data_IF_845148177631
#
_entry.id   IF_845148177631
#
_cell.length_a   1.000
_cell.length_b   1.000
_cell.length_c   1.000
_cell.angle_alpha   90.00
_cell.angle_beta   90.00
_cell.angle_gamma   90.00
#
_symmetry.space_group_name_H-M   'P 1'
#
loop_
_entity.id
_entity.type
_entity.pdbx_description
1 polymer ?
#
# COMPACT_ATOMS: atom_id res chain seq x y z
N UNK A 1 -4.36 -19.12 -16.74
CA UNK A 1 -4.78 -17.61 -17.05
C UNK A 1 -5.62 -16.79 -16.37
N UNK A 2 -4.97 -15.91 -15.66
CA UNK A 2 -5.77 -14.53 -14.63
C UNK A 2 -6.08 -14.68 -15.50
N UNK A 3 -8.07 -14.10 -15.11
CA UNK A 3 -9.12 -13.72 -16.15
C UNK A 3 -8.17 -12.27 -15.96
N UNK A 4 -7.80 -11.36 -17.32
CA UNK A 4 -7.44 -10.05 -17.22
C UNK A 4 -9.07 -9.05 -16.62
N UNK A 5 -10.46 -9.71 -16.96
CA UNK A 5 -11.59 -8.34 -16.48
C UNK A 5 -11.37 -8.66 -14.87
N UNK A 6 -10.99 -10.07 -14.05
CA UNK A 6 -10.91 -9.98 -12.59
C UNK A 6 -9.23 -8.35 -12.25
N UNK A 7 -8.73 -8.57 -12.93
CA UNK A 7 -7.25 -8.24 -12.57
C UNK A 7 -7.71 -6.13 -12.78
N UNK A 8 -8.48 -6.12 -13.84
CA UNK A 8 -9.03 -4.81 -13.97
C UNK A 8 -10.25 -4.22 -13.01
N UNK A 9 -11.32 -5.49 -13.13
CA UNK A 9 -11.85 -4.89 -11.55
C UNK A 9 -11.63 -4.64 -10.74
N UNK A 10 -10.57 -5.53 -9.70
CA UNK A 10 -10.29 -5.22 -8.36
C UNK A 10 -9.24 -4.24 -8.36
N UNK A 11 -8.38 -3.54 -9.47
CA UNK A 11 -7.72 -2.42 -9.57
C UNK A 11 -8.60 -0.97 -9.55
N UNK A 12 -9.65 -1.26 -10.31
CA UNK A 12 -10.71 -0.19 -10.20
C UNK A 12 -11.48 -0.06 -8.73
N UNK A 13 -11.72 -1.20 -8.22
CA UNK A 13 -12.21 -0.63 -6.72
C UNK A 13 -11.00 -0.39 -5.77
N UNK A 14 -9.67 -0.40 -5.98
CA UNK A 14 -9.13 0.37 -5.33
C UNK A 14 -9.03 1.68 -5.90
N UNK A 15 -8.45 1.67 -6.90
CA UNK A 15 -8.55 3.40 -7.50
C UNK A 15 -10.03 4.55 -6.96
N UNK A 16 -11.17 3.80 -6.94
CA UNK A 16 -12.63 4.67 -6.74
C UNK A 16 -12.68 4.67 -5.10
N UNK A 17 -11.87 3.70 -4.21
CA UNK A 17 -11.64 3.77 -2.67
C UNK A 17 -10.67 4.71 -2.49
N UNK A 18 -9.73 5.00 -3.15
CA UNK A 18 -8.55 6.15 -3.27
C UNK A 18 -8.98 7.31 -3.52
N UNK A 19 -10.47 7.75 -3.52
CA UNK A 19 -11.12 8.70 -3.87
C UNK A 19 -11.44 9.55 -2.63
N UNK A 20 -11.72 8.35 -1.58
CA UNK A 20 -11.94 9.04 -0.40
C UNK A 20 -10.75 9.10 0.67
N UNK A 21 -11.06 10.00 1.64
CA UNK A 21 -9.79 10.49 2.42
C UNK A 21 -9.95 9.05 3.23
N UNK A 22 -8.86 8.73 4.12
CA UNK A 22 -8.56 8.09 5.32
C UNK A 22 -8.88 6.70 4.90
N UNK A 23 -8.74 6.07 3.79
CA UNK A 23 -8.93 4.84 2.73
C UNK A 23 -7.60 4.20 2.81
N UNK A 24 -6.44 4.58 2.66
CA UNK A 24 -5.11 4.00 1.94
C UNK A 24 -4.75 2.49 2.69
N UNK A 25 -5.05 2.54 3.64
CA UNK A 25 -5.15 1.32 4.68
C UNK A 25 -5.78 0.16 4.43
N UNK A 26 -7.15 0.67 3.98
CA UNK A 26 -8.18 -0.12 3.10
C UNK A 26 -7.34 -0.89 1.99
N UNK A 27 -7.09 0.36 1.08
CA UNK A 27 -6.77 0.25 0.14
C UNK A 27 -5.51 -1.09 0.06
N UNK A 28 -4.47 -0.59 0.20
CA UNK A 28 -3.27 -1.81 0.68
C UNK A 28 -3.93 -3.19 1.00
N UNK A 29 -4.67 -3.32 1.76
CA UNK A 29 -5.68 -4.65 1.93
C UNK A 29 -6.16 -4.79 1.08
N UNK A 30 -6.40 -3.95 -0.02
CA UNK A 30 -7.19 -5.15 -0.85
C UNK A 30 -6.43 -5.33 -1.91
N UNK A 31 -5.27 -4.56 -2.00
CA UNK A 31 -3.72 -4.87 -3.14
C UNK A 31 -3.27 -6.84 -2.43
N UNK A 32 -3.32 -6.13 -1.06
CA UNK A 32 -2.74 -7.57 -0.96
C UNK A 32 -3.41 -9.00 -0.75
N UNK A 33 -4.69 -8.45 -0.92
CA UNK A 33 -6.10 -9.54 -1.23
C UNK A 33 -5.93 -10.34 -2.67
N UNK A 34 -5.85 -9.25 -3.59
CA UNK A 34 -6.08 -9.39 -5.04
C UNK A 34 -4.66 -9.85 -5.40
N UNK A 35 -3.71 -9.84 -5.02
CA UNK A 35 -2.14 -10.66 -5.27
C UNK A 35 -1.88 -9.64 -6.51
N UNK A 36 -2.69 -9.13 -7.90
CA UNK A 36 -2.00 -8.89 -8.66
C UNK A 36 -3.22 -7.51 -9.26
N UNK A 37 -2.73 -6.33 -9.56
CA UNK A 37 -3.44 -4.86 -9.67
C UNK A 37 -3.12 -4.17 -10.82
N UNK A 38 -3.00 -3.23 -11.40
CA UNK A 38 -2.86 -2.71 -12.51
C UNK A 38 -1.87 -1.63 -11.32
N UNK A 39 -1.01 -0.92 -12.45
CA UNK A 39 -0.13 0.28 -11.98
C UNK A 39 -0.84 1.59 -11.54
N UNK A 40 -2.46 1.64 -12.00
CA UNK A 40 -2.94 2.31 -11.46
C UNK A 40 -3.34 2.94 -10.33
N UNK A 41 -3.94 1.25 -9.88
CA UNK A 41 -4.25 1.38 -8.38
C UNK A 41 -3.01 1.51 -7.88
N UNK A 42 -1.86 1.25 -7.65
CA UNK A 42 -0.96 1.28 -7.08
C UNK A 42 -0.34 2.77 -6.79
N UNK A 43 -0.43 3.86 -7.86
CA UNK A 43 -0.35 5.03 -7.58
C UNK A 43 -1.33 5.56 -6.91
N UNK A 44 -3.08 5.30 -6.92
CA UNK A 44 -4.05 5.82 -6.35
C UNK A 44 -3.95 5.51 -4.78
N UNK A 45 -3.24 4.18 -4.50
CA UNK A 45 -2.52 4.17 -3.33
C UNK A 45 -1.71 5.19 -2.52
N UNK A 46 -0.66 5.43 -3.37
CA UNK A 46 0.50 6.04 -3.25
C UNK A 46 0.15 8.01 -3.11
N UNK A 47 -1.39 8.42 -3.98
CA UNK A 47 -1.37 9.72 -4.13
C UNK A 47 -2.42 10.02 -2.75
N UNK A 48 -3.68 8.58 -2.11
CA UNK A 48 -4.25 9.35 -1.25
C UNK A 48 -3.23 8.69 0.40
N UNK A 49 -2.20 8.48 0.69
CA UNK A 49 -1.53 8.43 1.44
C UNK A 49 -0.85 9.65 1.84
N UNK A 50 -0.20 10.18 0.23
CA UNK A 50 0.90 11.87 -0.21
C UNK A 50 -0.89 12.26 0.30
N UNK A 51 -2.06 12.61 0.13
CA UNK A 51 -2.63 13.84 0.63
C UNK A 51 -3.72 13.44 2.03
N UNK A 52 -3.51 12.52 2.62
CA UNK A 52 -3.77 12.27 3.48
C UNK A 52 -2.82 12.79 4.54
N UNK A 53 -1.48 12.43 4.64
CA UNK A 53 -0.28 12.37 5.20
C UNK A 53 -0.04 11.07 6.23
N UNK A 54 -0.71 10.25 5.40
CA UNK A 54 -0.77 8.67 6.27
C UNK A 54 0.43 8.27 6.33
N UNK A 55 0.80 8.17 7.58
CA UNK A 55 2.06 7.86 8.28
C UNK A 55 2.12 6.03 8.27
N UNK A 56 1.43 5.30 8.51
CA UNK A 56 0.66 3.96 8.72
C UNK A 56 1.38 3.47 7.51
N UNK A 57 0.41 4.11 6.70
CA UNK A 57 -0.11 3.21 5.65
C UNK A 57 1.57 4.04 4.77
N UNK A 58 1.89 4.58 4.49
CA UNK A 58 3.34 4.94 4.12
C UNK A 58 4.50 3.88 4.54
N UNK A 59 4.60 3.40 5.73
CA UNK A 59 5.41 2.93 6.45
C UNK A 59 5.12 1.46 5.79
N UNK A 60 4.10 1.06 5.26
CA UNK A 60 3.49 -0.31 4.47
C UNK A 60 3.70 -0.34 3.30
N UNK A 61 3.51 0.51 2.84
CA UNK A 61 3.58 0.77 0.93
C UNK A 61 4.97 0.58 0.46
N UNK A 62 5.99 1.00 1.43
CA UNK A 62 7.24 1.52 0.85
C UNK A 62 7.94 0.21 1.54
N UNK A 63 7.61 -0.95 2.51
CA UNK A 63 8.14 -2.17 3.01
C UNK A 63 7.44 -3.26 1.81
N UNK A 64 6.51 -3.26 1.13
CA UNK A 64 5.76 -3.73 -0.03
C UNK A 64 6.83 -3.18 -0.95
N UNK A 65 6.78 -2.20 -1.64
CA UNK A 65 7.32 -2.04 -2.68
C UNK A 65 9.09 -2.67 -2.40
N UNK A 66 9.44 -2.19 -1.47
CA UNK A 66 11.06 -2.29 -1.48
C UNK A 66 11.31 -4.31 -1.14
N UNK A 67 10.20 -4.84 -0.91
CA UNK A 67 10.06 -6.45 -1.13
C UNK A 67 9.74 -6.85 -2.41
N UNK A 68 9.12 -6.48 -3.41
CA UNK A 68 8.67 -6.49 -4.92
C UNK A 68 9.91 -6.23 -5.22
N UNK A 69 10.68 -6.83 -5.57
CA UNK A 69 11.82 -6.61 -6.62
C UNK A 69 11.85 -6.49 -7.76
N UNK A 70 11.07 -5.29 -7.97
CA UNK A 70 10.32 -4.76 -9.69
C UNK A 70 11.25 -3.95 -10.38
N UNK A 71 11.72 -3.74 -11.46
CA UNK A 71 12.55 -2.75 -11.69
C UNK A 71 11.67 -1.42 -12.42
N UNK A 72 10.22 -2.11 -12.51
CA UNK A 72 9.09 -1.16 -12.93
C UNK A 72 8.42 -0.25 -12.07
N UNK A 73 8.56 -0.38 -10.83
CA UNK A 73 7.70 0.00 -9.85
C UNK A 73 7.05 1.97 -10.31
N UNK A 74 6.05 1.60 -10.04
CA UNK A 74 4.86 2.82 -10.93
C UNK A 74 5.29 4.27 -10.00
N UNK A 75 6.09 4.38 -8.75
CA UNK A 75 5.75 5.43 -8.27
C UNK A 75 7.23 6.11 -7.58
N UNK A 76 7.29 6.80 -6.96
CA UNK A 76 9.32 6.89 -6.83
C UNK A 76 8.52 7.18 -5.10
N UNK A 77 9.22 6.06 -4.01
CA UNK A 77 9.30 6.08 -2.90
C UNK A 77 9.76 6.77 -1.80
N UNK A 78 10.36 7.66 -2.47
CA UNK A 78 11.33 8.59 -1.58
C UNK A 78 10.74 9.81 -0.59
N UNK A 79 9.61 9.98 -1.49
CA UNK A 79 8.90 10.91 -0.16
C UNK A 79 8.42 10.25 0.82
N UNK A 80 7.92 9.31 0.84
CA UNK A 80 7.24 8.70 2.06
C UNK A 80 8.24 7.44 3.11
N UNK A 81 9.57 7.20 2.32
CA UNK A 81 10.72 7.20 3.42
C UNK A 81 10.76 8.00 3.82
N UNK A 82 10.98 9.52 3.56
CA UNK A 82 11.40 10.84 4.19
C UNK A 82 10.10 11.03 5.12
N UNK A 83 8.61 10.97 4.77
CA UNK A 83 7.65 10.94 5.88
C UNK A 83 7.73 9.97 6.84
N UNK A 84 8.00 9.12 6.91
CA UNK A 84 8.38 8.12 8.23
C UNK A 84 9.48 7.87 8.83
N UNK A 85 10.45 8.59 7.99
CA UNK A 85 11.76 9.13 8.87
C UNK A 85 11.18 10.84 10.07
N UNK A 86 10.36 11.14 9.08
CA UNK A 86 9.95 12.29 9.98
C UNK A 86 8.87 12.29 10.97
N UNK A 87 7.89 11.69 10.40
CA UNK A 87 6.86 11.48 11.29
C UNK A 87 6.50 10.34 11.97
N UNK A 88 7.14 9.13 11.64
CA UNK A 88 7.38 7.81 12.22
C UNK A 88 7.16 7.06 13.75
N UNK A 89 8.28 8.09 14.08
CA UNK A 89 8.58 7.05 15.62
C UNK A 89 9.36 5.99 15.45
N UNK A 90 8.88 5.26 16.18
CA UNK A 90 9.16 3.47 15.86
C UNK A 90 9.17 2.94 14.78
N UNK A 91 8.46 3.19 13.82
CA UNK A 91 8.21 2.47 12.33
C UNK A 91 9.70 2.88 11.63
N UNK A 92 10.29 4.22 12.22
CA UNK A 92 10.82 4.17 11.11
C UNK A 92 12.61 3.00 11.51
N UNK A 93 12.44 2.92 12.86
CA UNK A 93 13.71 2.07 13.13
C UNK A 93 13.42 0.30 12.38
N UNK A 94 12.02 0.31 11.38
CA UNK A 94 11.54 -1.30 11.14
C UNK A 94 11.47 -0.84 9.91
N UNK A 95 11.81 0.45 9.02
CA UNK A 95 11.91 0.35 7.60
C UNK A 95 12.93 -0.25 6.93
N UNK A 96 13.67 -0.83 7.40
CA UNK A 96 14.53 -1.74 6.66
C UNK A 96 14.48 -3.24 6.80
N UNK A 97 13.78 -3.07 7.55
CA UNK A 97 12.95 -4.60 7.80
C UNK A 97 12.31 -5.61 6.36
N UNK A 98 12.75 -6.62 5.81
CA UNK A 98 11.83 -6.72 5.15
C UNK A 98 10.56 -7.08 4.99
N UNK A 99 9.68 -7.13 4.30
CA UNK A 99 7.80 -7.66 4.81
C UNK A 99 8.17 -9.01 5.15
N UNK A 100 6.78 -9.26 6.02
CA UNK A 100 6.97 -10.74 6.81
C UNK A 100 5.78 -10.89 6.79
N UNK A 101 5.09 -12.08 7.11
CA UNK A 101 3.35 -12.31 7.65
C UNK A 101 2.66 -11.82 8.49
N UNK A 102 3.73 -11.62 9.77
CA UNK A 102 3.19 -10.81 10.69
C UNK A 102 2.87 -8.92 10.14
N UNK A 103 3.46 -8.46 9.60
CA UNK A 103 3.27 -7.75 8.74
C UNK A 103 1.83 -7.44 7.58
N UNK A 104 1.81 -8.50 7.22
CA UNK A 104 0.77 -8.55 6.45
C UNK A 104 -0.77 -8.59 7.01
N UNK A 105 -0.24 -9.50 8.10
CA UNK A 105 -1.55 -9.71 9.27
C UNK A 105 -2.22 -8.63 9.63
N UNK A 106 -0.97 -7.73 10.16
CA UNK A 106 -1.61 -6.59 10.80
C UNK A 106 -2.22 -5.10 9.75
N UNK A 107 -1.84 -5.22 8.61
CA UNK A 107 -2.58 -4.68 7.29
C UNK A 107 -4.16 -5.53 7.07
N UNK A 108 -4.44 -6.46 7.47
CA UNK A 108 -5.29 -7.51 7.79
C UNK A 108 -6.71 -6.51 8.85
N UNK A 109 -6.11 -6.96 9.91
CA UNK A 109 -6.29 -6.32 11.16
C UNK A 109 -7.04 -5.07 10.91
N UNK A 110 -5.99 -3.90 11.22
CA UNK A 110 -6.46 -2.84 11.12
C UNK A 110 -7.13 -1.90 9.91
N UNK A 111 -7.19 -2.86 9.00
CA UNK A 111 -8.12 -2.27 8.25
C UNK A 111 -9.64 -2.48 7.86
N UNK A 112 -9.92 -3.97 9.07
CA UNK A 112 -11.10 -4.36 9.21
C UNK A 112 -11.59 -4.90 8.09
N UNK A 113 -11.33 -4.87 6.70
CA UNK A 113 -11.55 -5.18 5.25
C UNK A 113 -11.74 -7.59 5.64
N UNK A 114 -11.22 -7.81 6.59
CA UNK A 114 -10.68 -9.41 6.63
C UNK A 114 -11.60 -9.71 7.78
N UNK A 115 -12.84 -8.77 8.83
CA UNK A 115 -13.24 -9.12 10.15
C UNK A 115 -14.75 -9.63 9.46
#
# INVERSE_FOLDING_TARGET
MLDEGFIHKNSQQIVELCQTPDTALTALAYWIKYENVEQDAICAIYKRICADMDVQSAYYLVRIIQAISEPNCPIDIQPLIKMVSEFGGELNNSLSMLVNQEMLEQIRQESGVFS
#
